data_IF_146292803435
#
_entry.id   IF_146292803435
#
_cell.length_a   1.000
_cell.length_b   1.000
_cell.length_c   1.000
_cell.angle_alpha   90.00
_cell.angle_beta   90.00
_cell.angle_gamma   90.00
#
_symmetry.space_group_name_H-M   'P 1'
#
loop_
_entity.id
_entity.type
_entity.pdbx_description
1 polymer ?
#
# COMPACT_ATOMS: atom_id res chain seq x y z
N UNK A 1 13.31 -5.10 -18.47
CA UNK A 1 13.92 -6.06 -17.70
C UNK A 1 13.86 -7.05 -16.50
N UNK A 2 14.01 -5.91 -15.26
CA UNK A 2 13.68 -6.20 -14.17
C UNK A 2 12.91 -6.76 -13.59
N UNK A 3 11.32 -6.83 -13.95
CA UNK A 3 10.27 -7.80 -14.02
C UNK A 3 10.73 -9.53 -14.25
N UNK A 4 10.85 -9.95 -15.51
CA UNK A 4 11.39 -11.16 -16.29
C UNK A 4 12.67 -11.60 -15.47
N UNK A 5 13.46 -10.90 -14.70
CA UNK A 5 14.48 -11.35 -14.02
C UNK A 5 13.85 -11.78 -12.78
N UNK A 6 13.25 -11.26 -12.20
CA UNK A 6 12.02 -10.96 -10.64
C UNK A 6 11.44 -12.48 -10.96
N UNK A 7 11.25 -12.67 -11.95
CA UNK A 7 10.13 -13.92 -12.49
C UNK A 7 10.68 -15.11 -12.57
N UNK A 8 11.79 -14.88 -13.29
CA UNK A 8 12.40 -16.48 -13.47
C UNK A 8 13.78 -16.31 -12.47
N UNK A 9 14.57 -15.66 -11.07
CA UNK A 9 14.24 -15.76 -10.20
C UNK A 9 13.68 -16.61 -9.30
N UNK A 10 12.30 -16.79 -8.81
CA UNK A 10 11.45 -17.13 -8.31
C UNK A 10 11.09 -18.53 -8.75
N UNK A 11 10.76 -18.52 -9.91
CA UNK A 11 10.47 -19.99 -10.62
C UNK A 11 11.80 -21.06 -10.36
N UNK A 12 13.17 -20.42 -10.63
CA UNK A 12 14.10 -21.00 -10.06
C UNK A 12 14.46 -21.49 -8.82
N UNK A 13 14.41 -20.66 -7.33
CA UNK A 13 14.20 -20.86 -6.74
C UNK A 13 12.86 -21.87 -5.32
N UNK A 14 11.64 -21.79 -6.41
CA UNK A 14 10.67 -22.46 -6.01
C UNK A 14 10.81 -23.76 -7.09
N UNK A 15 11.49 -24.19 -7.75
CA UNK A 15 11.94 -25.37 -8.32
C UNK A 15 12.92 -26.30 -7.49
N UNK A 16 13.93 -24.88 -6.91
CA UNK A 16 15.15 -25.49 -6.26
C UNK A 16 14.27 -26.19 -4.78
N UNK A 17 13.39 -25.70 -4.12
CA UNK A 17 12.63 -25.32 -2.86
C UNK A 17 11.87 -27.01 -2.99
N UNK A 18 10.98 -27.02 -4.29
CA UNK A 18 10.60 -28.62 -4.28
C UNK A 18 11.63 -29.47 -4.85
N UNK A 19 12.39 -29.36 -5.21
CA UNK A 19 13.76 -30.23 -5.47
C UNK A 19 14.50 -31.00 -3.95
N UNK A 20 14.34 -29.75 -3.07
CA UNK A 20 14.63 -30.17 -1.77
C UNK A 20 13.51 -31.03 -0.79
N UNK A 21 12.31 -30.58 -1.20
CA UNK A 21 10.98 -31.15 -0.94
C UNK A 21 10.58 -32.32 -1.12
N UNK A 22 10.77 -32.85 -2.46
CA UNK A 22 9.95 -34.07 -2.80
C UNK A 22 11.34 -35.01 -3.35
N UNK A 23 11.31 -35.85 -2.81
CA UNK A 23 12.06 -37.15 -3.46
C UNK A 23 12.42 -37.45 -4.87
N UNK A 24 11.42 -37.30 -5.76
CA UNK A 24 11.19 -37.72 -6.76
C UNK A 24 12.26 -36.66 -7.57
N UNK A 25 12.35 -35.75 -7.41
CA UNK A 25 12.78 -34.27 -8.18
C UNK A 25 14.02 -34.28 -7.66
N UNK A 26 14.16 -34.43 -6.33
CA UNK A 26 15.69 -34.46 -6.30
C UNK A 26 16.87 -36.01 -6.90
N UNK A 27 15.84 -36.93 -6.58
CA UNK A 27 16.50 -38.03 -7.72
C UNK A 27 16.66 -37.95 -9.36
N UNK A 28 15.74 -36.89 -9.88
CA UNK A 28 15.95 -36.36 -11.45
C UNK A 28 16.88 -35.27 -11.40
N UNK A 29 17.39 -34.73 -10.02
CA UNK A 29 18.55 -33.60 -9.93
C UNK A 29 19.52 -34.33 -9.83
N UNK A 30 19.60 -35.32 -9.25
CA UNK A 30 20.86 -35.75 -9.40
C UNK A 30 21.11 -36.79 -10.42
N UNK A 31 20.53 -37.33 -10.69
CA UNK A 31 20.64 -38.60 -12.23
C UNK A 31 21.51 -37.67 -13.55
N UNK A 32 20.31 -36.52 -14.18
CA UNK A 32 20.52 -35.67 -14.97
C UNK A 32 20.44 -34.44 -14.86
N UNK A 33 21.64 -33.61 -14.07
CA UNK A 33 21.90 -32.20 -13.90
C UNK A 33 21.24 -31.26 -14.96
N UNK A 34 21.87 -31.68 -16.04
CA UNK A 34 21.56 -30.33 -17.15
C UNK A 34 19.93 -30.53 -17.55
N UNK A 35 19.34 -31.64 -17.54
CA UNK A 35 18.29 -31.91 -18.17
C UNK A 35 17.42 -30.79 -17.36
N UNK A 36 17.21 -30.74 -15.94
CA UNK A 36 16.31 -30.07 -14.80
C UNK A 36 16.98 -28.38 -15.01
N UNK A 37 18.22 -28.28 -15.68
CA UNK A 37 18.40 -26.80 -15.76
C UNK A 37 17.23 -26.48 -16.89
N UNK A 38 17.51 -26.99 -17.76
CA UNK A 38 16.63 -27.20 -19.05
C UNK A 38 15.46 -26.90 -19.34
N UNK A 39 14.94 -27.79 -18.42
CA UNK A 39 13.41 -27.43 -17.93
C UNK A 39 13.13 -26.40 -17.21
N UNK A 40 13.59 -26.00 -15.94
CA UNK A 40 13.48 -24.75 -15.61
C UNK A 40 13.46 -23.65 -16.38
N UNK A 41 14.43 -23.60 -17.59
CA UNK A 41 14.83 -22.57 -18.23
C UNK A 41 13.38 -22.66 -19.22
N UNK A 42 13.00 -23.53 -19.84
CA UNK A 42 12.05 -23.92 -21.16
C UNK A 42 10.77 -23.46 -20.36
N UNK A 43 10.24 -24.03 -18.70
CA UNK A 43 9.12 -23.37 -18.15
C UNK A 43 8.90 -21.76 -17.69
N UNK A 44 10.20 -21.08 -17.27
CA UNK A 44 10.35 -20.19 -16.88
C UNK A 44 10.36 -19.09 -18.00
N UNK A 45 10.84 -18.96 -19.13
CA UNK A 45 10.52 -18.82 -20.54
C UNK A 45 9.01 -18.84 -21.28
N UNK A 46 8.32 -20.08 -20.89
CA UNK A 46 6.75 -20.09 -21.33
C UNK A 46 5.84 -19.59 -20.12
N UNK A 47 6.39 -19.43 -18.80
CA UNK A 47 5.70 -18.55 -18.29
C UNK A 47 5.88 -16.75 -18.32
N UNK A 48 7.12 -16.07 -18.64
CA UNK A 48 7.63 -15.18 -19.24
C UNK A 48 6.64 -14.80 -20.58
N UNK A 49 6.37 -15.43 -21.19
CA UNK A 49 6.08 -15.16 -22.57
C UNK A 49 4.39 -15.03 -22.68
N UNK A 50 3.50 -16.04 -21.42
CA UNK A 50 2.59 -16.00 -21.30
C UNK A 50 2.33 -14.38 -20.23
N UNK A 51 2.90 -14.09 -19.41
CA UNK A 51 3.09 -12.95 -18.67
C UNK A 51 3.23 -11.78 -19.25
N UNK A 52 4.28 -12.14 -19.84
CA UNK A 52 4.92 -10.19 -20.76
C UNK A 52 3.90 -9.44 -21.24
N UNK A 53 2.58 -9.84 -22.25
CA UNK A 53 1.92 -9.00 -22.88
C UNK A 53 0.64 -8.70 -21.91
N UNK A 54 0.06 -9.25 -20.80
CA UNK A 54 -0.75 -8.90 -19.76
C UNK A 54 -0.21 -7.95 -18.79
N UNK A 55 0.81 -8.07 -18.13
CA UNK A 55 1.39 -7.10 -17.12
C UNK A 55 1.71 -6.18 -17.70
N UNK A 56 2.25 -5.68 -19.13
CA UNK A 56 2.45 -4.86 -19.87
C UNK A 56 1.24 -4.13 -20.13
N UNK A 57 0.36 -4.65 -20.29
CA UNK A 57 -0.82 -4.10 -20.66
C UNK A 57 -1.68 -4.00 -19.14
N UNK A 58 -1.89 -4.44 -18.48
CA UNK A 58 -1.94 -4.16 -17.00
C UNK A 58 -1.81 -2.37 -16.15
N UNK A 59 0.02 -2.96 -16.45
CA UNK A 59 0.70 -1.91 -15.82
C UNK A 59 0.81 -0.91 -16.83
N UNK A 60 0.27 -1.05 -17.19
CA UNK A 60 0.60 0.17 -19.13
C UNK A 60 -0.96 1.05 -18.86
N UNK A 61 -2.15 0.67 -18.32
CA UNK A 61 -3.17 1.44 -18.64
C UNK A 61 -3.83 1.16 -16.88
N UNK A 62 -3.55 0.58 -15.80
CA UNK A 62 -4.03 0.55 -14.62
C UNK A 62 -3.08 1.27 -13.88
N UNK A 63 -1.76 1.53 -14.05
CA UNK A 63 -0.85 2.38 -13.37
C UNK A 63 -0.87 4.02 -13.17
N UNK A 64 -1.21 4.31 -14.45
CA UNK A 64 -1.56 5.82 -14.61
C UNK A 64 -3.15 5.78 -13.91
N UNK A 65 -3.76 5.16 -14.46
CA UNK A 65 -4.70 5.52 -13.83
C UNK A 65 -4.89 5.66 -11.99
N UNK A 66 -4.20 4.78 -11.52
CA UNK A 66 -3.52 4.62 -10.01
C UNK A 66 -3.45 5.85 -9.86
N UNK A 67 -2.04 6.26 -10.34
CA UNK A 67 -1.29 7.19 -10.33
C UNK A 67 -2.00 8.56 -9.95
N UNK A 68 -3.22 9.18 -11.24
CA UNK A 68 -3.72 9.99 -11.13
C UNK A 68 -4.87 10.19 -10.41
N UNK A 69 -5.31 9.13 -9.99
CA UNK A 69 -6.04 8.54 -8.34
C UNK A 69 -5.43 9.23 -7.08
N UNK A 70 -4.37 8.70 -7.02
CA UNK A 70 -3.64 8.79 -5.40
C UNK A 70 -3.00 10.54 -5.72
N UNK A 71 -2.97 10.94 -7.06
CA UNK A 71 -2.26 12.12 -6.79
C UNK A 71 -3.73 13.55 -6.92
N UNK A 72 -5.04 12.73 -7.29
CA UNK A 72 -6.12 13.62 -6.89
C UNK A 72 -6.41 13.30 -5.09
N UNK A 73 -6.19 12.25 -4.59
CA UNK A 73 -6.49 12.04 -3.49
C UNK A 73 -5.50 12.45 -2.52
N UNK A 74 -4.45 12.61 -2.83
CA UNK A 74 -2.93 13.17 -1.67
C UNK A 74 -3.27 14.42 -1.84
N UNK A 75 -4.38 15.62 -2.86
CA UNK A 75 -4.74 16.53 -3.07
C UNK A 75 -4.49 17.49 -1.45
N UNK A 76 -3.96 17.96 -1.02
CA UNK A 76 -3.72 18.09 0.47
C UNK A 76 -4.11 19.10 0.82
N UNK A 77 -4.61 19.98 -0.41
CA UNK A 77 -5.55 21.49 0.10
C UNK A 77 -6.88 21.03 1.03
N UNK A 78 -7.65 19.91 0.64
CA UNK A 78 -8.71 19.70 1.88
C UNK A 78 -8.17 19.19 3.19
N UNK A 79 -6.99 17.93 3.27
CA UNK A 79 -6.49 17.45 4.09
C UNK A 79 -6.00 18.37 5.25
N UNK A 80 -5.72 19.40 4.50
CA UNK A 80 -4.76 20.25 5.27
C UNK A 80 -5.70 21.27 5.94
N UNK A 81 -6.55 21.89 5.53
CA UNK A 81 -8.02 22.56 5.85
C UNK A 81 -8.44 21.84 7.04
N UNK A 82 -9.06 20.46 6.71
CA UNK A 82 -9.64 19.50 7.69
C UNK A 82 -8.54 19.33 8.86
N UNK A 83 -7.14 19.64 8.47
CA UNK A 83 -6.33 19.31 10.00
C UNK A 83 -6.49 20.21 10.55
N UNK A 84 -6.13 21.49 10.12
CA UNK A 84 -6.28 23.18 10.83
C UNK A 84 -7.48 23.63 11.30
N UNK A 85 -8.51 23.28 10.44
CA UNK A 85 -9.61 22.65 11.76
C UNK A 85 -9.94 22.41 12.71
N UNK A 86 -9.52 20.88 12.35
CA UNK A 86 -9.15 19.69 13.86
C UNK A 86 -8.34 20.32 14.81
N UNK A 87 -7.14 21.23 14.46
CA UNK A 87 -6.18 21.56 15.61
C UNK A 87 -6.50 22.64 15.64
N UNK A 88 -7.10 23.54 15.84
CA UNK A 88 -8.18 24.45 16.28
C UNK A 88 -9.25 24.26 17.05
N UNK A 89 -9.81 23.36 16.89
CA UNK A 89 -11.35 22.93 17.70
C UNK A 89 -10.43 21.66 18.67
N UNK A 90 -9.44 21.15 18.88
CA UNK A 90 -8.72 20.57 19.96
C UNK A 90 -7.75 21.53 20.84
N UNK A 91 -7.47 22.82 20.26
CA UNK A 91 -6.58 24.38 20.80
C UNK A 91 -5.25 23.94 20.76
N UNK A 92 -4.82 22.95 20.15
CA UNK A 92 -3.23 22.80 19.32
C UNK A 92 -2.53 24.02 18.95
N UNK A 93 -3.41 24.35 17.64
CA UNK A 93 -3.19 25.79 16.89
C UNK A 93 -4.31 26.80 17.14
N UNK A 94 -3.80 27.56 17.34
CA UNK A 94 -4.78 29.48 16.86
C UNK A 94 -4.35 29.98 15.65
N UNK A 95 -5.00 29.98 14.69
CA UNK A 95 -5.37 31.04 13.67
C UNK A 95 -5.49 32.37 14.36
N UNK A 96 -5.32 33.19 13.20
CA UNK A 96 -5.83 34.79 13.62
C UNK A 96 -7.41 34.43 14.24
N UNK A 97 -7.99 33.68 13.70
CA UNK A 97 -9.92 33.67 14.70
C UNK A 97 -9.84 32.46 15.41
N UNK A 98 -9.06 32.14 15.63
CA UNK A 98 -8.93 31.40 17.26
C UNK A 98 -8.55 32.33 17.80
N UNK A 99 -7.48 33.27 18.07
CA UNK A 99 -6.77 34.24 18.77
C UNK A 99 -8.36 35.27 19.42
N UNK A 100 -8.67 35.76 18.41
CA UNK A 100 -10.12 36.73 18.43
C UNK A 100 -11.37 35.86 19.32
N UNK A 101 -11.63 35.22 18.77
CA UNK A 101 -12.58 34.07 19.32
C UNK A 101 -12.15 33.28 21.12
N UNK A 102 -10.96 33.77 21.20
CA UNK A 102 -10.42 33.40 22.36
C UNK A 102 -10.47 35.15 23.73
N UNK A 103 -10.12 35.50 22.23
CA UNK A 103 -10.39 36.94 22.99
C UNK A 103 -11.51 37.32 23.43
N UNK A 104 -12.54 36.69 22.63
CA UNK A 104 -14.27 36.79 22.88
C UNK A 104 -14.84 36.15 24.14
N UNK A 105 -13.96 34.85 24.50
CA UNK A 105 -14.26 34.51 25.43
C UNK A 105 -15.29 33.27 24.63
N UNK A 106 -15.67 32.92 23.30
CA UNK A 106 -16.41 31.99 22.99
C UNK A 106 -16.07 30.93 22.77
N UNK A 107 -14.49 30.91 22.52
CA UNK A 107 -13.61 29.56 22.65
C UNK A 107 -13.75 28.62 24.10
N UNK A 108 -13.81 28.66 25.22
CA UNK A 108 -13.94 28.21 26.09
C UNK A 108 -15.16 27.30 26.81
N UNK A 109 -16.30 28.39 26.22
CA UNK A 109 -17.87 28.06 26.40
C UNK A 109 -18.05 27.07 25.41
N UNK A 110 -17.61 26.66 24.00
CA UNK A 110 -18.15 26.04 23.71
C UNK A 110 -17.64 24.22 23.48
N UNK A 111 -16.14 24.12 24.20
CA UNK A 111 -15.35 23.21 24.67
C UNK A 111 -16.24 22.34 26.05
N UNK A 112 -16.63 23.22 27.19
CA UNK A 112 -17.15 23.06 28.24
C UNK A 112 -18.34 22.32 28.01
N UNK A 113 -19.02 23.46 26.99
CA UNK A 113 -20.72 22.42 26.60
C UNK A 113 -20.39 21.45 26.16
N UNK A 114 -19.79 21.08 25.28
CA UNK A 114 -19.06 19.34 24.40
C UNK A 114 -18.98 18.40 26.16
N UNK A 115 -18.43 18.83 26.99
CA UNK A 115 -17.93 18.24 27.91
C UNK A 115 -18.87 18.01 29.01
N UNK A 116 -20.05 18.90 29.05
CA UNK A 116 -21.10 18.59 30.45
C UNK A 116 -22.27 17.52 29.39
N UNK A 117 -21.99 18.13 27.76
CA UNK A 117 -23.12 16.91 26.72
C UNK A 117 -22.59 15.70 27.15
N UNK A 118 -21.14 15.43 26.95
CA UNK A 118 -20.74 13.79 27.36
C UNK A 118 -20.78 13.53 29.06
N UNK A 119 -20.73 14.16 29.88
CA UNK A 119 -20.61 14.24 30.97
C UNK A 119 -22.87 13.70 31.10
N UNK A 120 -23.50 14.19 30.51
CA UNK A 120 -25.11 14.00 30.49
C UNK A 120 -24.88 12.55 30.21
N UNK A 121 -24.51 12.53 29.14
CA UNK A 121 -24.84 11.29 28.02
C UNK A 121 -24.11 9.78 28.96
N UNK A 122 -22.86 10.16 29.69
CA UNK A 122 -22.36 8.65 30.39
C UNK A 122 -23.16 8.69 31.94
N UNK A 123 -23.91 9.71 32.35
CA UNK A 123 -24.52 9.44 33.36
C UNK A 123 -25.87 8.53 33.69
N UNK A 124 -26.43 8.73 31.85
CA UNK A 124 -27.64 7.96 31.95
C UNK A 124 -27.22 6.01 31.75
#
# INVERSE_FOLDING_TARGET
MILGGVVVTLVFMGAVWAGENKAVIKNFKKKNPTVFVVAVMGASYFLVSLFGGVMVFIFGITFPILLIFIHASLRLRNLKNKMENNMEGVGLKKSPMGVILEALGQQEESINKIADFIASKVKE
#
